data_IF_460863264011
#
_entry.id   IF_460863264011
#
_cell.length_a   1.000
_cell.length_b   1.000
_cell.length_c   1.000
_cell.angle_alpha   90.00
_cell.angle_beta   90.00
_cell.angle_gamma   90.00
#
_symmetry.space_group_name_H-M   'P 1'
#
loop_
_entity.id
_entity.type
_entity.pdbx_description
1 polymer ?
#
# COMPACT_ATOMS: atom_id res chain seq x y z
N UNK A 1 -7.01 43.20 -65.33
CA UNK A 1 -8.13 42.45 -64.74
C UNK A 1 -7.34 40.98 -65.43
N UNK A 2 -7.35 40.37 -64.78
CA UNK A 2 -7.79 39.75 -63.17
C UNK A 2 -6.06 38.77 -63.32
N UNK A 3 -4.96 38.85 -62.13
CA UNK A 3 -5.32 38.55 -60.63
C UNK A 3 -5.51 36.65 -60.23
N UNK A 4 -5.04 35.87 -59.76
CA UNK A 4 -3.80 35.85 -59.02
C UNK A 4 -3.18 34.65 -58.97
N UNK A 5 -1.98 34.54 -58.53
CA UNK A 5 -1.13 34.31 -57.59
C UNK A 5 -1.52 32.33 -56.57
N UNK A 6 -0.14 31.99 -56.45
CA UNK A 6 -0.50 30.79 -55.23
C UNK A 6 -0.83 31.04 -54.34
N UNK A 7 -1.25 30.16 -53.32
CA UNK A 7 -0.78 29.92 -51.62
C UNK A 7 -1.03 28.23 -51.45
N UNK A 8 -0.48 27.61 -50.87
CA UNK A 8 -0.36 26.83 -50.42
C UNK A 8 -0.97 26.58 -48.91
N UNK A 9 -1.92 26.09 -48.57
CA UNK A 9 -2.39 25.82 -47.46
C UNK A 9 -3.07 23.93 -47.03
N UNK A 10 -1.90 23.39 -46.83
CA UNK A 10 -2.23 22.08 -45.94
C UNK A 10 -3.00 22.14 -44.95
N UNK A 11 -4.14 22.35 -44.67
CA UNK A 11 -5.24 22.51 -43.32
C UNK A 11 -4.64 21.32 -42.55
N UNK A 12 -3.36 20.33 -42.02
CA UNK A 12 -3.05 19.54 -41.34
C UNK A 12 -3.28 20.12 -39.84
N UNK A 13 -4.41 20.23 -39.88
CA UNK A 13 -4.86 20.97 -38.00
C UNK A 13 -5.57 19.24 -37.35
N UNK A 14 -4.07 18.25 -37.06
CA UNK A 14 -4.17 17.08 -36.62
C UNK A 14 -4.27 17.88 -35.21
N UNK A 15 -4.96 18.21 -34.39
CA UNK A 15 -5.01 18.24 -32.50
C UNK A 15 -4.50 16.94 -32.56
N UNK A 16 -3.35 17.42 -32.29
CA UNK A 16 -2.42 16.23 -31.23
C UNK A 16 -3.24 16.39 -29.68
N UNK A 17 -4.27 15.62 -29.51
CA UNK A 17 -4.35 15.59 -27.78
C UNK A 17 -3.32 15.36 -27.69
N UNK A 18 -2.53 16.05 -26.58
CA UNK A 18 -1.64 16.28 -25.76
C UNK A 18 -2.09 15.39 -24.65
N UNK A 19 -1.70 13.34 -24.74
CA UNK A 19 -2.11 13.09 -24.22
C UNK A 19 -1.32 13.34 -22.87
N UNK A 20 -2.25 13.52 -21.61
CA UNK A 20 -1.58 14.17 -20.65
C UNK A 20 -0.10 12.97 -20.22
N UNK A 21 0.88 14.05 -19.80
CA UNK A 21 2.25 12.71 -19.21
C UNK A 21 1.92 12.86 -18.28
N UNK A 22 1.25 11.52 -17.52
CA UNK A 22 1.19 11.40 -16.23
C UNK A 22 2.44 11.30 -15.05
N UNK A 23 2.13 12.51 -14.37
CA UNK A 23 2.96 13.18 -13.76
C UNK A 23 2.79 12.92 -12.52
N UNK A 24 4.03 11.75 -12.29
CA UNK A 24 3.18 11.10 -10.82
C UNK A 24 2.93 12.26 -10.05
N UNK A 25 2.17 11.24 -9.05
CA UNK A 25 1.54 12.69 -7.98
C UNK A 25 0.62 14.05 -8.76
N UNK A 26 0.78 13.66 -9.86
CA UNK A 26 0.58 15.80 -10.35
C UNK A 26 1.44 15.92 -10.52
N UNK A 27 2.92 15.95 -9.88
CA UNK A 27 3.86 16.66 -9.81
C UNK A 27 3.79 17.47 -8.15
N UNK A 28 2.96 16.93 -7.33
CA UNK A 28 2.69 17.04 -5.60
C UNK A 28 4.12 16.60 -5.01
N UNK A 29 4.61 17.53 -3.62
CA UNK A 29 5.20 16.60 -2.86
C UNK A 29 5.17 15.03 -2.96
N UNK A 30 5.88 14.60 -2.32
CA UNK A 30 5.44 13.37 -1.81
C UNK A 30 6.31 13.36 -0.48
N UNK A 31 5.53 12.86 0.30
CA UNK A 31 5.15 13.14 1.82
C UNK A 31 5.66 11.89 2.93
N UNK A 32 5.01 10.78 2.34
CA UNK A 32 6.16 9.22 2.60
C UNK A 32 6.34 8.65 1.62
N UNK A 33 7.20 7.53 1.68
CA UNK A 33 7.67 6.20 1.08
C UNK A 33 7.79 5.20 1.47
N UNK A 34 7.32 4.21 1.13
CA UNK A 34 7.43 2.95 1.74
C UNK A 34 7.92 1.58 0.96
N UNK A 35 8.88 0.84 1.04
CA UNK A 35 9.94 -0.39 0.14
C UNK A 35 9.44 -2.00 0.52
N UNK A 36 9.04 -2.46 -0.49
CA UNK A 36 8.97 -3.47 -0.13
C UNK A 36 10.12 -4.31 0.55
N UNK A 37 9.53 -5.86 0.88
CA UNK A 37 10.69 -6.52 1.92
C UNK A 37 11.47 -6.58 1.09
N UNK A 38 11.29 -7.23 -0.37
CA UNK A 38 12.38 -7.36 -0.83
C UNK A 38 12.88 -6.46 -1.89
N UNK A 39 12.55 -5.15 -1.30
CA UNK A 39 13.03 -4.23 -2.30
C UNK A 39 12.85 -4.72 -3.48
N UNK A 40 11.67 -4.79 -4.14
CA UNK A 40 11.16 -4.94 -6.07
C UNK A 40 10.47 -3.62 -5.98
N UNK A 41 9.76 -3.02 -5.24
CA UNK A 41 9.12 -1.87 -5.17
C UNK A 41 9.47 -1.01 -4.37
N UNK A 42 8.81 0.45 -5.04
CA UNK A 42 8.26 1.22 -3.98
C UNK A 42 6.82 1.89 -4.00
N UNK A 43 6.23 2.06 -2.83
CA UNK A 43 5.14 3.01 -2.92
C UNK A 43 5.48 4.22 -2.06
N UNK A 44 5.47 5.26 -2.91
CA UNK A 44 5.09 6.79 -2.38
C UNK A 44 3.69 7.38 -2.45
N UNK A 45 3.39 7.93 -1.46
CA UNK A 45 2.42 9.08 -1.25
C UNK A 45 2.30 10.03 -1.18
N UNK A 46 1.50 11.20 -1.62
CA UNK A 46 0.98 12.24 -1.28
C UNK A 46 0.13 13.17 -1.12
N UNK A 47 -0.59 13.58 0.16
CA UNK A 47 -0.78 13.57 0.69
C UNK A 47 -1.75 14.60 0.61
N UNK A 48 -1.55 15.36 -0.62
CA UNK A 48 -1.78 16.86 -1.12
C UNK A 48 -2.65 16.38 -2.17
N UNK A 49 -2.08 15.82 -3.09
CA UNK A 49 -3.62 14.92 -3.91
C UNK A 49 -3.99 13.45 -3.49
N UNK A 50 -4.01 13.37 -2.42
CA UNK A 50 -4.38 11.80 -1.36
C UNK A 50 -3.42 10.36 -2.77
N UNK A 51 -2.53 10.43 -3.33
CA UNK A 51 -2.60 9.76 -4.73
C UNK A 51 -1.36 8.69 -4.08
N UNK A 52 -1.53 7.43 -4.28
CA UNK A 52 -0.09 6.39 -4.24
C UNK A 52 0.34 5.74 -5.41
N UNK A 53 1.66 6.17 -5.42
CA UNK A 53 2.48 5.72 -6.52
C UNK A 53 3.49 4.33 -6.58
N UNK A 54 3.39 3.40 -7.28
CA UNK A 54 3.75 2.22 -6.74
C UNK A 54 4.97 2.19 -7.95
N UNK A 55 6.47 2.46 -7.93
CA UNK A 55 7.49 2.37 -8.75
C UNK A 55 8.07 0.69 -8.34
N UNK A 56 8.72 0.17 -9.55
CA UNK A 56 9.16 -1.19 -10.01
C UNK A 56 10.89 -0.91 -9.76
N UNK A 57 11.57 -1.35 -8.75
CA UNK A 57 13.21 -1.28 -8.93
C UNK A 57 13.41 -2.13 -9.86
N UNK A 58 14.90 -1.81 -10.55
CA UNK A 58 15.15 -3.00 -11.82
C UNK A 58 16.41 -3.39 -11.13
N UNK A 59 16.77 -4.92 -11.68
CA UNK A 59 18.17 -5.24 -11.27
C UNK A 59 19.49 -4.35 -11.02
N UNK A 60 19.17 -3.23 -12.59
CA UNK A 60 20.26 -2.02 -12.22
C UNK A 60 19.93 -0.72 -11.09
N UNK A 61 18.98 -1.05 -10.25
CA UNK A 61 18.91 -0.58 -9.27
C UNK A 61 18.05 0.98 -9.16
N UNK A 62 17.33 0.82 -10.98
CA UNK A 62 16.16 2.28 -11.46
C UNK A 62 15.48 2.01 -10.94
N UNK A 63 14.36 3.06 -10.45
CA UNK A 63 13.14 3.16 -10.28
C UNK A 63 12.11 3.66 -11.61
N UNK A 64 11.26 2.93 -11.64
CA UNK A 64 10.23 3.00 -12.86
C UNK A 64 9.00 2.56 -12.74
N UNK A 65 8.21 3.80 -13.08
CA UNK A 65 7.00 4.04 -12.53
C UNK A 65 6.15 2.64 -13.02
N UNK A 66 5.64 2.58 -12.36
CA UNK A 66 4.59 0.65 -12.49
C UNK A 66 2.77 0.98 -12.64
N UNK A 67 2.57 2.06 -11.56
CA UNK A 67 1.25 2.22 -11.34
C UNK A 67 0.87 3.41 -10.65
N UNK A 68 -0.50 3.81 -10.86
CA UNK A 68 -1.17 5.13 -9.88
C UNK A 68 -2.42 4.60 -9.16
N UNK A 69 -2.86 4.80 -7.80
CA UNK A 69 -4.02 5.19 -7.20
C UNK A 69 -4.40 6.00 -6.93
N UNK A 70 -5.97 7.00 -6.90
CA UNK A 70 -6.01 8.06 -6.01
C UNK A 70 -7.11 7.05 -5.09
N UNK A 71 -6.44 7.48 -3.56
CA UNK A 71 -7.67 6.93 -2.37
C UNK A 71 -9.30 7.93 -2.42
N UNK A 72 -9.09 8.58 -3.30
CA UNK A 72 -10.95 8.73 -3.61
C UNK A 72 -11.02 7.68 -4.07
N UNK A 73 -10.81 7.20 -5.19
CA UNK A 73 -11.40 6.40 -5.98
C UNK A 73 -11.39 4.49 -5.23
N UNK A 74 -10.14 4.91 -3.98
CA UNK A 74 -11.08 3.47 -2.69
C UNK A 74 -11.95 4.24 -2.11
N UNK A 75 -12.51 5.26 -1.36
CA UNK A 75 -13.26 5.44 -0.51
C UNK A 75 -14.99 5.32 -1.16
N UNK A 76 -14.91 5.08 -2.22
CA UNK A 76 -16.18 4.25 -3.14
C UNK A 76 -15.98 3.25 -2.72
N UNK A 77 -15.33 2.15 -2.96
CA UNK A 77 -15.08 1.01 -2.75
C UNK A 77 -15.42 0.58 -1.51
N UNK A 78 -14.91 1.16 -0.67
CA UNK A 78 -15.00 0.49 0.94
C UNK A 78 -15.97 1.66 1.42
N UNK A 79 -16.94 2.63 0.84
CA UNK A 79 -17.67 2.94 2.15
C UNK A 79 -18.26 3.30 2.97
N UNK A 80 -18.32 1.89 3.34
CA UNK A 80 -18.50 1.24 4.70
C UNK A 80 -17.64 1.69 5.48
N UNK A 81 -16.58 1.93 5.39
CA UNK A 81 -15.25 1.78 6.18
C UNK A 81 -14.84 3.27 6.65
N UNK A 82 -14.86 3.54 7.80
CA UNK A 82 -14.32 5.10 7.82
C UNK A 82 -13.18 5.07 7.79
N UNK A 83 -12.71 5.46 7.20
CA UNK A 83 -11.16 5.83 6.40
C UNK A 83 -10.49 6.56 7.80
N UNK A 84 -9.96 6.65 8.67
CA UNK A 84 -9.49 7.38 9.86
C UNK A 84 -8.52 7.84 9.95
N UNK A 85 -7.16 6.81 9.02
CA UNK A 85 -6.51 7.36 8.82
C UNK A 85 -5.80 7.39 7.25
N UNK A 86 -5.41 8.20 5.93
CA UNK A 86 -4.93 7.86 5.22
C UNK A 86 -3.20 7.51 4.81
N UNK A 87 -2.75 6.77 5.57
CA UNK A 87 -1.91 6.57 5.92
C UNK A 87 -1.17 5.46 5.67
N UNK A 88 -0.34 5.17 4.21
CA UNK A 88 0.63 4.31 3.98
C UNK A 88 0.88 3.55 4.75
N UNK A 89 0.76 2.19 5.26
CA UNK A 89 1.70 1.12 6.19
C UNK A 89 2.23 0.77 5.27
N UNK A 90 2.26 -0.24 4.83
CA UNK A 90 3.10 -1.44 4.00
C UNK A 90 3.16 -1.31 2.19
N UNK A 91 3.69 -1.87 1.70
CA UNK A 91 3.38 -2.16 0.52
C UNK A 91 4.64 -3.72 0.31
N UNK A 92 3.67 -5.01 -0.47
CA UNK A 92 4.62 -6.45 -0.50
C UNK A 92 5.15 -6.21 -2.24
N UNK A 93 5.70 -7.12 -2.20
CA UNK A 93 6.78 -7.15 -3.72
C UNK A 93 5.84 -7.06 -4.71
N UNK A 94 4.77 -7.75 -4.54
CA UNK A 94 3.36 -7.73 -5.67
C UNK A 94 2.57 -6.61 -5.31
N UNK A 95 2.92 -5.72 -5.09
CA UNK A 95 2.72 -4.13 -5.44
C UNK A 95 0.89 -4.29 -4.75
N UNK A 96 0.94 -4.41 -3.72
CA UNK A 96 -0.31 -4.64 -2.72
C UNK A 96 0.16 -3.90 -1.77
N UNK A 97 -0.73 -2.95 -1.12
CA UNK A 97 -0.11 -1.97 -0.04
C UNK A 97 -1.59 -2.04 1.47
N UNK A 98 -1.03 -1.86 2.69
CA UNK A 98 -1.73 -1.28 3.60
C UNK A 98 -2.48 -0.05 3.79
N UNK A 99 -3.72 -0.15 4.11
CA UNK A 99 -4.49 1.16 4.77
C UNK A 99 -5.27 0.76 5.93
N UNK A 100 -6.57 0.00 5.33
CA UNK A 100 -7.03 -0.38 6.36
C UNK A 100 -7.51 -2.33 5.70
N UNK A 101 -7.63 -2.40 4.38
CA UNK A 101 -7.77 -3.47 3.77
C UNK A 101 -6.26 -3.49 3.05
N UNK A 102 -5.81 -4.75 2.59
CA UNK A 102 -5.11 -4.83 1.21
C UNK A 102 -5.49 -4.74 0.00
N UNK A 103 -4.69 -3.54 -0.62
CA UNK A 103 -5.59 -3.10 -2.17
C UNK A 103 -3.91 -3.74 -3.02
N UNK A 104 -4.88 -4.27 -4.00
CA UNK A 104 -3.98 -4.56 -5.42
C UNK A 104 -3.84 -3.45 -6.08
N UNK A 105 -2.96 -2.70 -6.68
CA UNK A 105 -2.79 -1.54 -7.27
C UNK A 105 -3.27 -1.82 -8.15
N UNK A 106 -2.85 -2.60 -9.31
CA UNK A 106 -3.17 -3.20 -10.74
C UNK A 106 -4.36 -3.38 -11.00
N UNK A 107 -4.82 -4.27 -10.51
CA UNK A 107 -6.27 -4.46 -10.34
C UNK A 107 -7.48 -3.19 -9.42
N UNK A 108 -6.96 -2.61 -8.92
CA UNK A 108 -7.69 -1.86 -8.22
C UNK A 108 -9.04 -2.65 -6.69
N UNK A 109 -8.45 -3.74 -6.75
CA UNK A 109 -9.32 -4.62 -5.95
C UNK A 109 -8.62 -4.78 -4.60
N UNK A 110 -9.59 -4.26 -3.29
CA UNK A 110 -9.19 -4.91 -2.33
C UNK A 110 -9.70 -6.10 -1.18
N UNK A 111 -9.24 -6.30 -0.23
CA UNK A 111 -9.64 -7.42 0.84
C UNK A 111 -9.60 -7.35 1.94
N UNK A 112 -10.57 -6.66 3.09
CA UNK A 112 -10.19 -6.98 4.54
C UNK A 112 -9.86 -7.97 5.08
N UNK A 113 -8.74 -7.94 5.91
CA UNK A 113 -8.52 -9.48 6.23
C UNK A 113 -10.01 -9.34 7.78
N UNK A 114 -10.03 -10.86 7.64
CA UNK A 114 -10.93 -11.58 8.64
C UNK A 114 -10.40 -12.27 9.50
N UNK A 115 -10.13 -12.43 11.00
CA UNK A 115 -10.03 -13.25 11.66
C UNK A 115 -11.02 -13.38 12.96
N UNK A 116 -10.69 -14.12 13.61
CA UNK A 116 -11.31 -14.24 15.05
C UNK A 116 -10.77 -13.46 15.82
N UNK A 117 -10.99 -12.00 16.51
CA UNK A 117 -10.55 -11.33 17.30
C UNK A 117 -9.78 -9.87 16.77
N UNK A 118 -9.74 -9.87 15.38
CA UNK A 118 -8.69 -8.77 14.77
C UNK A 118 -9.81 -7.76 14.03
N UNK A 119 -11.40 -7.54 14.92
CA UNK A 119 -12.10 -6.14 14.69
C UNK A 119 -11.09 -4.96 15.36
N UNK A 120 -11.29 -4.00 14.76
CA UNK A 120 -11.08 -2.43 15.02
C UNK A 120 -9.33 -2.00 14.96
N UNK A 121 -8.96 -1.21 15.23
CA UNK A 121 -7.68 -1.14 15.27
C UNK A 121 -6.25 -2.29 15.24
N UNK A 122 -5.11 -2.21 14.60
CA UNK A 122 -4.50 -3.26 14.31
C UNK A 122 -2.98 -2.92 13.96
N UNK A 123 -2.35 -2.72 14.95
CA UNK A 123 -0.65 -1.97 15.09
C UNK A 123 0.08 -2.69 15.58
N UNK A 124 1.72 -3.51 15.73
CA UNK A 124 2.03 -3.05 14.66
C UNK A 124 1.71 -3.91 12.97
N UNK A 125 1.84 -3.92 11.77
CA UNK A 125 1.62 -4.45 10.55
C UNK A 125 2.54 -4.40 9.62
N UNK A 126 3.37 -5.43 9.10
CA UNK A 126 4.62 -5.88 8.61
C UNK A 126 4.47 -6.82 7.48
N UNK A 127 4.48 -6.84 6.35
CA UNK A 127 4.73 -7.64 5.32
C UNK A 127 6.17 -8.65 5.36
N UNK A 128 6.51 -9.61 5.44
CA UNK A 128 7.44 -10.59 5.41
C UNK A 128 8.28 -10.55 4.10
N UNK A 129 9.98 -11.21 4.57
CA UNK A 129 10.57 -11.27 3.07
C UNK A 129 10.16 -12.86 2.49
N UNK A 130 9.09 -13.70 3.08
CA UNK A 130 8.45 -14.43 2.52
C UNK A 130 7.06 -14.69 2.05
N UNK A 131 6.43 -12.87 1.85
CA UNK A 131 5.56 -12.45 1.33
C UNK A 131 4.07 -12.81 1.93
N UNK A 132 4.42 -13.57 3.43
CA UNK A 132 3.50 -13.66 4.07
C UNK A 132 3.19 -11.97 5.01
N UNK A 133 1.96 -11.71 5.64
CA UNK A 133 2.07 -10.33 6.34
C UNK A 133 1.34 -11.02 7.70
N UNK A 134 1.97 -10.39 8.55
CA UNK A 134 2.05 -10.29 10.37
C UNK A 134 0.93 -8.82 10.40
N UNK A 135 0.22 -9.38 11.64
CA UNK A 135 -0.80 -8.04 12.05
C UNK A 135 -0.78 -8.35 13.85
N UNK A 136 0.15 -7.71 14.68
CA UNK A 136 -0.16 -7.56 15.62
C UNK A 136 -1.66 -6.70 16.06
N UNK A 137 -2.36 -7.57 17.27
CA UNK A 137 -3.20 -6.83 17.84
C UNK A 137 -2.89 -6.83 19.26
N UNK A 138 -2.73 -5.79 19.87
CA UNK A 138 -2.66 -5.24 20.71
C UNK A 138 -4.24 -5.80 21.83
N UNK A 139 -4.93 -5.11 23.24
CA UNK A 139 -5.56 -5.03 23.65
C UNK A 139 -7.24 -4.85 23.15
N UNK A 140 -8.07 -6.06 23.16
CA UNK A 140 -7.69 -6.90 24.35
C UNK A 140 -7.61 -8.43 24.15
N UNK A 141 -6.69 -8.51 22.62
CA UNK A 141 -6.54 -9.75 22.27
C UNK A 141 -5.42 -9.79 22.44
N UNK A 142 -4.20 -9.20 22.44
CA UNK A 142 -2.36 -9.71 22.53
C UNK A 142 -2.33 -10.68 21.29
N UNK A 143 -1.89 -10.85 20.35
CA UNK A 143 -2.27 -11.80 19.24
C UNK A 143 -1.52 -11.23 17.99
N UNK A 144 -0.93 -12.52 17.25
CA UNK A 144 -0.15 -11.93 16.08
C UNK A 144 -0.83 -12.91 14.98
N UNK A 145 -1.01 -12.74 13.86
CA UNK A 145 -2.09 -12.70 12.89
C UNK A 145 -0.96 -13.09 11.97
N UNK A 146 -0.62 -14.30 11.12
CA UNK A 146 0.35 -14.47 10.38
C UNK A 146 -0.90 -14.63 8.81
N UNK A 147 -0.99 -13.71 7.98
CA UNK A 147 -1.71 -13.74 6.65
C UNK A 147 -0.94 -14.58 5.51
N UNK A 148 -1.00 -15.43 4.64
CA UNK A 148 -0.36 -16.10 3.40
C UNK A 148 -1.28 -15.36 2.67
N UNK A 149 -0.70 -15.19 1.21
CA UNK A 149 -1.69 -15.09 -0.26
C UNK A 149 -1.66 -16.01 -0.76
N UNK A 150 -2.62 -16.32 -1.38
CA UNK A 150 -2.74 -17.23 -2.79
C UNK A 150 -3.54 -17.00 -3.95
N UNK A 151 -3.41 -17.21 -4.85
CA UNK A 151 -3.64 -16.84 -6.30
C UNK A 151 -4.74 -18.01 -7.25
N UNK A 152 -5.83 -17.51 -7.10
CA UNK A 152 -7.09 -17.85 -7.48
C UNK A 152 -7.86 -17.08 -8.71
N UNK A 153 -7.53 -17.62 -9.94
CA UNK A 153 -7.98 -16.86 -11.24
C UNK A 153 -7.69 -15.23 -10.89
N UNK A 154 -6.41 -15.64 -11.07
CA UNK A 154 -5.71 -14.00 -11.08
C UNK A 154 -5.90 -12.95 -9.70
N UNK A 155 -6.73 -13.36 -9.19
CA UNK A 155 -6.96 -12.40 -7.78
C UNK A 155 -5.81 -12.93 -6.58
N UNK A 156 -5.72 -11.93 -6.05
CA UNK A 156 -4.89 -12.34 -4.86
C UNK A 156 -5.72 -12.54 -3.81
N UNK A 157 -5.92 -13.82 -2.75
CA UNK A 157 -6.82 -13.67 -1.80
C UNK A 157 -5.94 -14.15 -0.52
N UNK A 158 -5.87 -13.33 0.41
CA UNK A 158 -5.50 -13.27 2.29
C UNK A 158 -5.90 -14.26 2.79
N UNK A 159 -5.54 -15.09 3.09
CA UNK A 159 -6.10 -15.36 4.28
C UNK A 159 -5.37 -16.55 5.66
N UNK A 160 -6.08 -16.03 7.06
CA UNK A 160 -5.09 -15.90 8.07
C UNK A 160 -4.57 -17.32 8.31
N UNK A 161 -3.81 -17.62 8.42
CA UNK A 161 -2.91 -18.99 8.70
C UNK A 161 -2.51 -19.34 10.46
N UNK A 162 -1.98 -18.30 10.53
CA UNK A 162 -1.56 -18.82 12.26
C UNK A 162 -2.56 -17.58 12.92
N UNK A 163 -2.42 -17.52 14.10
CA UNK A 163 -3.37 -17.11 15.20
C UNK A 163 -2.19 -17.31 16.33
N UNK A 164 -1.34 -16.74 16.92
CA UNK A 164 -0.26 -16.80 17.69
C UNK A 164 -0.43 -15.74 18.95
N UNK A 165 -0.60 -16.28 20.26
CA UNK A 165 -1.36 -15.78 21.26
C UNK A 165 -0.35 -14.91 21.72
N UNK A 166 0.31 -13.72 22.54
CA UNK A 166 1.26 -13.21 23.01
C UNK A 166 0.51 -12.43 24.77
N UNK A 167 1.75 -12.48 25.37
CA UNK A 167 1.59 -12.22 26.40
C UNK A 167 1.32 -10.78 26.52
N UNK A 168 0.95 -9.86 27.03
CA UNK A 168 0.71 -8.56 27.13
C UNK A 168 2.30 -8.24 27.28
N UNK A 169 2.10 -6.86 26.28
CA UNK A 169 3.52 -6.23 25.83
C UNK A 169 2.79 -4.64 25.75
N UNK A 170 3.62 -3.59 25.93
CA UNK A 170 3.52 -2.13 25.91
C UNK A 170 3.92 -1.60 24.32
N UNK A 171 4.78 -2.19 24.18
CA UNK A 171 5.50 -1.92 22.63
C UNK A 171 5.67 -3.31 21.82
N UNK A 172 5.89 -3.83 20.93
CA UNK A 172 6.00 -3.87 20.19
C UNK A 172 6.01 -4.16 18.46
N UNK A 173 7.32 -4.91 17.76
CA UNK A 173 7.54 -4.30 16.49
C UNK A 173 8.03 -6.23 15.72
N UNK A 174 7.95 -6.07 14.60
CA UNK A 174 7.90 -6.69 13.57
C UNK A 174 8.64 -6.89 12.57
N UNK A 175 10.42 -7.52 12.55
CA UNK A 175 10.84 -7.15 11.59
C UNK A 175 11.12 -7.97 10.32
N UNK A 176 10.87 -7.77 9.06
CA UNK A 176 10.45 -8.17 7.75
C UNK A 176 10.92 -9.63 8.02
N UNK A 177 12.30 -10.08 8.37
CA UNK A 177 13.26 -11.34 8.17
C UNK A 177 12.14 -12.11 9.23
N UNK A 178 10.64 -11.65 9.81
CA UNK A 178 9.89 -12.37 10.37
C UNK A 178 10.14 -12.17 12.22
N UNK A 179 10.92 -11.62 12.63
CA UNK A 179 11.67 -11.62 14.18
C UNK A 179 10.74 -10.58 14.60
N UNK A 180 10.27 -11.22 15.79
CA UNK A 180 9.29 -10.34 16.84
C UNK A 180 10.04 -9.71 18.28
N UNK A 181 10.11 -8.50 18.16
CA UNK A 181 10.46 -7.76 19.44
C UNK A 181 9.17 -7.20 20.05
N UNK A 182 8.94 -7.56 21.66
CA UNK A 182 8.47 -7.34 22.37
C UNK A 182 8.65 -7.09 23.66
N UNK A 183 8.37 -5.53 24.24
CA UNK A 183 8.77 -5.29 25.57
C UNK A 183 7.77 -5.25 26.05
N UNK A 184 8.27 -5.52 27.67
CA UNK A 184 6.55 -4.99 28.23
C UNK A 184 7.59 -4.74 29.69
N UNK A 185 6.53 -4.02 30.47
CA UNK A 185 6.75 -3.11 31.95
C UNK A 185 6.58 -4.18 32.89
N UNK A 186 7.97 -4.73 33.35
CA UNK A 186 8.00 -5.09 35.01
C UNK A 186 7.18 -4.95 35.59
N UNK A 187 5.83 -4.93 36.32
CA UNK A 187 5.47 -4.54 37.82
C UNK A 187 6.68 -4.07 38.55
N UNK A 188 6.30 -2.85 39.06
CA UNK A 188 7.11 -2.19 39.90
C UNK A 188 7.32 -3.09 41.39
N UNK A 189 8.13 -4.30 41.47
CA UNK A 189 7.78 -5.19 43.02
C UNK A 189 7.99 -3.94 44.21
N UNK A 190 7.02 -3.68 44.70
CA UNK A 190 7.65 -3.00 46.06
C UNK A 190 7.53 -4.21 46.59
N UNK A 191 8.68 -4.61 46.80
CA UNK A 191 9.17 -5.05 48.22
C UNK A 191 9.38 -4.71 49.55
N UNK A 192 8.08 -4.75 50.10
CA UNK A 192 7.83 -4.51 51.85
C UNK A 192 8.21 -5.61 52.52
#
# INVERSE_FOLDING_TARGET
MSSSKSENSLNGDQDQTKIPIDIPHGGKKINKYILSPNMNCIATLSEEDKSIVVWTITDELAVKYDNSLSISDLKHSFSTYEFKSDKLIGISDCKQFILIAIIDVATKSGQILSAQGLKGWASPVSFLENGNLVIIKENPVYRAYIFSKSKSDGIHKWTCKYSIELRKFDQCSVFQSGKLFITSYRPNVIMQ
#
